data_IF_982818797368
#
_entry.id   IF_982818797368
#
_cell.length_a   1.000
_cell.length_b   1.000
_cell.length_c   1.000
_cell.angle_alpha   90.00
_cell.angle_beta   90.00
_cell.angle_gamma   90.00
#
_symmetry.space_group_name_H-M   'P 1'
#
loop_
_entity.id
_entity.type
_entity.pdbx_description
1 polymer ?
#
# COMPACT_ATOMS: atom_id res chain seq x y z
N UNK A 1 -6.97 -11.83 -0.47
CA UNK A 1 -6.21 -10.93 -0.79
C UNK A 1 -6.69 -9.78 0.12
N UNK A 2 -7.11 -9.83 1.10
CA UNK A 2 -7.31 -8.30 2.29
C UNK A 2 -5.90 -8.77 3.08
N UNK A 3 -4.79 -7.53 3.78
CA UNK A 3 -4.05 -8.57 4.47
C UNK A 3 -3.86 -7.27 5.21
N UNK A 4 -3.31 -7.24 6.65
CA UNK A 4 -2.93 -6.31 7.60
C UNK A 4 -1.95 -4.90 6.89
N UNK A 5 -1.67 -4.12 7.41
CA UNK A 5 -0.97 -2.81 7.00
C UNK A 5 0.30 -3.65 6.75
N UNK A 6 1.28 -3.17 5.69
CA UNK A 6 2.63 -3.58 5.29
C UNK A 6 3.66 -3.41 6.79
N UNK A 7 3.50 -2.39 7.52
CA UNK A 7 4.64 -2.30 8.69
C UNK A 7 3.88 -2.97 9.48
N UNK A 8 3.21 -3.76 10.05
CA UNK A 8 2.62 -5.10 11.16
C UNK A 8 3.30 -6.38 10.68
N UNK A 9 3.91 -6.33 9.70
CA UNK A 9 4.72 -7.43 9.27
C UNK A 9 6.14 -7.38 9.34
N UNK A 10 6.92 -8.48 10.64
CA UNK A 10 8.43 -8.40 9.69
C UNK A 10 8.62 -9.18 8.58
N UNK A 11 9.95 -9.22 8.14
CA UNK A 11 9.74 -10.00 6.38
C UNK A 11 9.75 -11.41 6.71
N UNK A 12 10.48 -12.01 7.40
CA UNK A 12 9.87 -13.44 7.48
C UNK A 12 8.16 -13.91 7.60
N UNK A 13 7.63 -12.84 8.78
CA UNK A 13 6.08 -13.07 8.27
C UNK A 13 5.57 -12.34 7.35
N UNK A 14 5.61 -11.37 6.34
CA UNK A 14 5.54 -10.62 5.68
C UNK A 14 5.51 -11.81 4.31
N UNK A 15 6.56 -13.15 4.14
CA UNK A 15 6.79 -14.16 3.46
C UNK A 15 6.39 -14.98 3.60
N UNK A 16 5.81 -15.51 4.72
CA UNK A 16 4.79 -16.55 4.85
C UNK A 16 3.28 -16.27 4.43
N UNK A 17 2.95 -14.63 5.03
CA UNK A 17 1.45 -14.23 4.27
C UNK A 17 1.52 -14.46 2.76
N UNK A 18 2.77 -13.26 1.85
CA UNK A 18 2.39 -13.92 0.60
C UNK A 18 2.45 -15.25 0.52
N UNK A 19 3.61 -15.96 0.75
CA UNK A 19 3.45 -17.68 0.59
C UNK A 19 1.68 -18.56 0.66
N UNK A 20 1.41 -18.12 1.56
CA UNK A 20 -0.10 -18.46 2.24
C UNK A 20 -1.14 -18.04 1.16
N UNK A 21 -1.02 -16.84 0.64
CA UNK A 21 -2.19 -15.56 -0.35
C UNK A 21 -0.85 -15.07 -1.34
N UNK A 22 -0.77 -15.78 -2.20
CA UNK A 22 0.00 -15.18 -3.27
C UNK A 22 -0.76 -13.62 -4.14
N UNK A 23 -1.79 -13.97 -4.01
CA UNK A 23 -2.46 -12.62 -4.65
C UNK A 23 -2.79 -11.33 -3.68
N UNK A 24 -2.60 -11.32 -2.17
CA UNK A 24 -2.59 -10.57 -1.63
C UNK A 24 -1.44 -9.53 -2.01
N UNK A 25 -2.15 -8.43 -1.53
CA UNK A 25 -1.64 -6.96 -1.97
C UNK A 25 -0.12 -6.82 -1.60
N UNK A 26 -0.17 -7.51 -0.56
CA UNK A 26 1.39 -7.62 0.65
C UNK A 26 2.19 -7.85 -0.51
N UNK A 27 2.29 -8.69 -0.93
CA UNK A 27 3.76 -8.95 -2.17
C UNK A 27 3.69 -8.16 -3.25
N UNK A 28 3.19 -6.90 -2.84
CA UNK A 28 3.52 -5.73 -3.66
C UNK A 28 3.75 -4.87 -2.81
N UNK A 29 3.53 -4.76 -1.97
CA UNK A 29 4.10 -3.24 -0.88
C UNK A 29 5.05 -4.09 -0.12
N UNK A 30 5.61 -5.32 -0.03
CA UNK A 30 6.94 -6.25 0.57
C UNK A 30 6.89 -6.80 -0.29
N UNK A 31 7.88 -6.06 -1.81
CA UNK A 31 7.86 -7.00 -2.97
C UNK A 31 9.51 -7.61 -2.63
N UNK A 32 10.18 -7.23 -1.55
CA UNK A 32 11.53 -7.60 -0.92
C UNK A 32 11.42 -9.47 -0.97
N UNK A 33 10.12 -9.45 -0.07
CA UNK A 33 9.23 -10.94 -0.32
C UNK A 33 9.54 -12.33 -1.14
N UNK A 34 10.08 -11.53 -2.54
CA UNK A 34 10.20 -12.07 -4.02
C UNK A 34 11.60 -12.51 -3.84
N UNK A 35 12.48 -12.19 -3.14
CA UNK A 35 14.19 -12.23 -3.29
C UNK A 35 14.56 -12.78 -2.08
N UNK A 36 15.99 -12.93 -2.85
CA UNK A 36 16.92 -13.98 -1.03
C UNK A 36 16.68 -12.75 -0.29
N UNK A 37 17.22 -13.24 1.22
CA UNK A 37 17.22 -12.40 2.99
C UNK A 37 18.36 -11.29 2.28
N UNK A 38 19.36 -11.66 1.37
CA UNK A 38 20.42 -10.96 1.42
C UNK A 38 20.36 -9.45 0.50
N UNK A 39 19.35 -9.61 -0.09
CA UNK A 39 18.73 -8.21 -1.30
C UNK A 39 18.22 -7.35 0.05
N UNK A 40 18.91 -6.19 -0.22
CA UNK A 40 18.15 -4.57 0.86
C UNK A 40 17.20 -4.99 0.39
N UNK A 41 15.91 -4.43 1.51
CA UNK A 41 14.23 -4.47 1.63
C UNK A 41 14.02 -2.82 0.88
N UNK A 42 15.04 -1.82 0.47
CA UNK A 42 15.05 -0.84 -0.35
C UNK A 42 15.78 -0.55 -1.28
N UNK A 43 16.47 -1.91 -1.96
CA UNK A 43 16.83 -1.64 -3.44
C UNK A 43 16.05 -1.35 -4.23
N UNK A 44 16.42 -0.77 -5.45
CA UNK A 44 15.73 -0.22 -6.79
C UNK A 44 14.85 -1.73 -7.55
N UNK A 45 15.64 -2.61 -7.17
CA UNK A 45 14.81 -4.24 -7.67
C UNK A 45 13.83 -4.56 -7.35
N UNK A 46 13.51 -4.14 -6.10
CA UNK A 46 12.77 -3.89 -5.11
C UNK A 46 11.31 -3.45 -5.91
N UNK A 47 11.21 -2.34 -5.47
CA UNK A 47 10.43 -1.74 -5.71
C UNK A 47 10.07 -2.05 -7.72
N UNK A 48 11.10 -2.21 -8.47
CA UNK A 48 10.77 -2.59 -10.19
C UNK A 48 10.03 -4.10 -10.05
N UNK A 49 10.24 -5.03 -8.92
CA UNK A 49 9.49 -6.39 -8.96
C UNK A 49 8.26 -5.75 -8.72
N UNK A 50 7.92 -4.67 -7.68
CA UNK A 50 6.76 -4.33 -7.32
C UNK A 50 5.84 -3.92 -8.46
N UNK A 51 6.62 -2.99 -9.10
CA UNK A 51 5.94 -2.83 -10.45
C UNK A 51 5.70 -3.53 -11.15
N UNK A 52 6.58 -4.63 -12.04
CA UNK A 52 5.96 -6.00 -12.54
C UNK A 52 4.95 -6.46 -11.71
N UNK A 53 4.48 -6.50 -10.69
CA UNK A 53 3.65 -7.46 -9.86
C UNK A 53 2.28 -6.74 -9.77
N UNK A 54 2.01 -5.38 -9.67
CA UNK A 54 1.12 -4.68 -10.39
C UNK A 54 0.89 -4.72 -11.87
N UNK A 55 1.68 -4.79 -12.57
CA UNK A 55 1.46 -4.47 -13.92
C UNK A 55 0.76 -5.95 -14.79
N UNK A 56 1.50 -7.25 -13.91
CA UNK A 56 0.86 -8.31 -14.25
C UNK A 56 -0.62 -8.78 -14.12
N UNK A 57 -0.96 -8.69 -12.98
CA UNK A 57 -2.06 -8.53 -12.17
C UNK A 57 -3.14 -7.84 -12.70
N UNK A 58 -2.59 -6.66 -13.29
CA UNK A 58 -3.68 -5.74 -13.58
C UNK A 58 -3.56 -6.22 -15.38
N UNK A 59 -2.96 -6.78 -16.14
CA UNK A 59 -2.54 -7.49 -17.30
C UNK A 59 -3.44 -8.82 -17.67
N UNK A 60 -3.28 -9.51 -16.32
CA UNK A 60 -4.41 -10.78 -16.44
C UNK A 60 -5.74 -10.34 -15.67
N UNK A 61 -6.21 -9.71 -15.11
CA UNK A 61 -7.69 -9.46 -15.16
C UNK A 61 -7.59 -9.49 -13.53
N UNK A 62 -6.95 -9.72 -12.78
CA UNK A 62 -6.60 -9.81 -10.77
C UNK A 62 -6.76 -8.12 -10.63
N UNK A 63 -6.23 -7.45 -11.29
CA UNK A 63 -6.89 -5.95 -10.89
C UNK A 63 -7.66 -5.50 -12.09
N UNK A 64 -8.58 -4.54 -12.04
CA UNK A 64 -9.23 -4.00 -12.86
C UNK A 64 -9.37 -2.32 -12.38
N UNK A 65 -8.89 -1.85 -13.25
CA UNK A 65 -8.76 0.04 -12.76
C UNK A 65 -10.48 0.24 -13.45
N UNK A 66 -11.19 1.43 -12.08
CA UNK A 66 -12.46 2.23 -12.13
C UNK A 66 -12.73 2.78 -13.06
N UNK A 67 -13.54 2.94 -13.94
CA UNK A 67 -13.59 3.62 -15.04
C UNK A 67 -14.32 4.93 -14.62
N UNK A 68 -15.07 4.96 -13.76
CA UNK A 68 -15.78 6.30 -12.89
C UNK A 68 -15.12 6.89 -11.88
N UNK A 69 -15.37 7.84 -11.53
CA UNK A 69 -15.38 8.69 -10.05
C UNK A 69 -15.97 8.46 -9.09
N UNK A 70 -15.36 7.23 -8.27
CA UNK A 70 -16.14 7.02 -7.11
C UNK A 70 -15.35 7.44 -5.41
N UNK A 71 -16.18 7.17 -4.17
CA UNK A 71 -15.89 6.93 -3.36
C UNK A 71 -16.11 5.76 -3.05
N UNK A 72 -15.21 5.42 -1.82
CA UNK A 72 -14.86 3.98 -1.57
C UNK A 72 -15.50 4.06 -0.39
N UNK A 73 -16.26 3.09 0.49
CA UNK A 73 -16.01 2.51 1.78
C UNK A 73 -15.64 1.82 2.13
N UNK A 74 -14.27 2.04 3.15
CA UNK A 74 -13.49 0.92 3.55
C UNK A 74 -13.92 0.77 4.93
N UNK A 75 -14.29 -0.92 5.21
CA UNK A 75 -14.38 -1.61 6.77
C UNK A 75 -13.59 -2.27 6.94
N UNK A 76 -12.90 -2.10 8.28
CA UNK A 76 -12.17 -2.69 9.15
C UNK A 76 -12.86 -3.17 10.30
N UNK A 77 -12.96 -5.02 10.55
CA UNK A 77 -13.30 -5.70 11.74
C UNK A 77 -12.39 -6.38 12.59
N UNK A 78 -12.12 -5.73 13.84
CA UNK A 78 -11.19 -6.18 14.91
C UNK A 78 -11.62 -6.42 15.90
N UNK A 79 -11.26 -7.88 16.70
CA UNK A 79 -12.24 -7.90 17.53
C UNK A 79 -13.53 -7.87 18.02
N UNK A 80 -14.01 -7.97 17.36
CA UNK A 80 -15.28 -7.19 16.88
C UNK A 80 -16.35 -6.53 17.07
N UNK A 81 -15.11 -5.15 16.82
CA UNK A 81 -15.20 -3.83 16.42
C UNK A 81 -14.82 -3.65 15.31
N UNK A 82 -16.26 -2.92 14.57
CA UNK A 82 -15.95 -2.56 13.16
C UNK A 82 -15.56 -0.65 12.98
N UNK A 83 -14.97 -0.77 12.32
CA UNK A 83 -14.53 0.64 11.78
C UNK A 83 -14.83 1.24 10.28
N UNK A 84 -15.59 1.88 9.75
CA UNK A 84 -15.88 2.40 8.54
C UNK A 84 -15.20 4.02 8.54
N UNK A 85 -14.81 3.74 7.08
CA UNK A 85 -14.15 4.97 6.68
C UNK A 85 -14.36 5.04 5.16
N UNK A 86 -14.14 6.27 4.78
CA UNK A 86 -14.20 6.66 3.23
C UNK A 86 -13.18 6.88 2.58
N UNK A 87 -12.91 6.16 1.38
CA UNK A 87 -11.03 6.11 0.62
C UNK A 87 -11.64 7.10 -0.72
N UNK A 88 -10.82 8.61 -0.90
CA UNK A 88 -11.16 9.34 -1.92
C UNK A 88 -10.03 10.19 -1.99
N UNK A 89 -9.60 10.55 -3.09
CA UNK A 89 -8.74 11.59 -3.81
C UNK A 89 -9.50 13.08 -2.87
N UNK A 90 -7.68 13.59 -2.31
CA UNK A 90 -7.98 15.18 -1.35
C UNK A 90 -7.22 16.12 -2.62
N UNK A 91 -7.59 17.30 -2.33
CA UNK A 91 -6.91 18.42 -3.41
C UNK A 91 -5.51 18.35 -2.42
N UNK A 92 -4.86 18.79 -3.51
CA UNK A 92 -3.70 18.75 -2.88
C UNK A 92 -3.09 20.34 -2.30
N UNK A 93 -4.02 21.62 -3.36
CA UNK A 93 -3.90 22.75 -2.67
C UNK A 93 -4.61 22.97 -1.39
N UNK A 94 -5.88 22.10 -1.33
CA UNK A 94 -6.27 22.20 0.34
C UNK A 94 -5.75 21.66 1.64
N UNK A 95 -4.57 20.80 0.74
CA UNK A 95 -3.72 20.12 1.76
C UNK A 95 -2.37 21.52 2.25
N UNK A 96 -1.91 21.94 1.16
CA UNK A 96 -1.07 22.89 1.49
C UNK A 96 -1.50 24.41 2.03
N UNK A 97 -2.82 24.88 1.64
CA UNK A 97 -3.95 25.67 2.51
C UNK A 97 -3.96 25.62 3.70
N UNK A 98 -3.87 24.32 4.58
CA UNK A 98 -4.35 23.65 5.87
C UNK A 98 -5.92 23.80 5.92
N UNK A 99 -6.76 23.99 4.60
CA UNK A 99 -8.13 23.18 4.79
C UNK A 99 -7.73 21.91 5.46
N UNK A 100 -7.05 21.23 4.61
CA UNK A 100 -7.38 19.75 5.40
C UNK A 100 -5.85 20.13 6.37
N UNK A 101 -6.25 19.70 7.85
CA UNK A 101 -5.65 19.48 8.56
C UNK A 101 -4.32 18.37 8.69
N UNK A 102 -3.51 18.53 8.95
CA UNK A 102 -2.43 17.39 9.06
C UNK A 102 -2.36 16.94 10.38
N UNK A 103 -2.19 15.54 10.22
CA UNK A 103 -2.55 14.74 11.97
C UNK A 103 -1.07 15.26 12.37
N UNK A 104 -0.24 13.99 11.71
CA UNK A 104 1.07 14.16 12.31
C UNK A 104 2.58 13.83 11.13
N UNK A 105 3.68 14.10 11.57
CA UNK A 105 4.42 14.14 10.48
C UNK A 105 4.87 12.34 10.57
N UNK A 106 5.07 11.80 9.01
CA UNK A 106 5.44 10.17 9.04
C UNK A 106 7.10 10.59 9.13
N UNK A 107 7.38 9.46 9.91
CA UNK A 107 8.81 9.37 9.77
C UNK A 107 9.78 9.41 8.62
N UNK A 108 10.88 10.10 8.50
CA UNK A 108 11.45 10.48 7.37
C UNK A 108 12.02 8.92 6.40
N UNK A 109 12.28 8.15 7.26
CA UNK A 109 12.54 6.80 6.62
C UNK A 109 11.43 6.29 6.16
N UNK A 110 10.47 6.40 6.41
CA UNK A 110 8.96 5.83 5.96
C UNK A 110 8.64 6.40 4.62
N UNK A 111 8.80 7.82 4.82
CA UNK A 111 7.89 8.92 3.95
C UNK A 111 9.03 8.63 2.62
N UNK A 112 10.17 8.73 2.92
CA UNK A 112 11.12 8.12 1.75
C UNK A 112 10.53 7.18 0.56
N UNK A 113 10.51 5.52 1.65
CA UNK A 113 10.16 4.61 1.38
C UNK A 113 8.64 4.61 0.42
N UNK A 114 8.19 5.12 0.86
CA UNK A 114 6.39 5.56 -0.06
C UNK A 114 6.80 6.26 -1.24
N UNK A 115 7.31 7.49 -1.01
CA UNK A 115 8.03 8.15 -2.60
C UNK A 115 8.48 7.35 -3.21
N UNK A 116 9.33 6.39 -3.07
CA UNK A 116 10.22 5.56 -4.19
C UNK A 116 9.10 4.21 -4.44
N UNK A 117 8.33 4.02 -3.55
CA UNK A 117 7.45 3.01 -4.26
C UNK A 117 6.12 3.63 -5.54
N UNK A 118 5.97 5.27 -5.20
CA UNK A 118 5.12 5.58 -5.86
C UNK A 118 5.40 6.08 -6.94
N UNK A 119 6.34 6.68 -6.59
CA UNK A 119 7.43 6.83 -8.38
C UNK A 119 7.54 5.65 -9.44
N UNK A 120 8.02 4.54 -8.76
CA UNK A 120 8.03 3.19 -9.66
C UNK A 120 7.11 3.01 -9.92
N UNK A 121 5.83 2.10 -9.03
CA UNK A 121 4.73 1.89 -9.15
C UNK A 121 3.70 3.04 -9.87
N UNK A 122 3.77 4.36 -10.03
CA UNK A 122 2.66 5.19 -10.30
C UNK A 122 1.43 5.19 -9.84
N UNK A 123 1.02 4.59 -8.65
CA UNK A 123 0.17 4.45 -8.05
C UNK A 123 0.03 4.55 -5.96
N UNK A 124 -1.00 5.17 -5.76
CA UNK A 124 -0.38 5.85 -4.27
C UNK A 124 -1.31 4.48 -3.74
N UNK A 125 0.14 3.80 -2.92
CA UNK A 125 -0.86 2.07 -2.11
C UNK A 125 -1.41 3.45 -0.50
N UNK A 126 -2.68 3.04 -0.61
CA UNK A 126 -3.62 3.68 0.83
C UNK A 126 -3.22 2.26 1.98
N UNK A 127 -1.96 2.95 2.65
CA UNK A 127 -1.02 2.44 3.79
C UNK A 127 -1.39 3.36 5.19
N UNK A 128 -2.08 4.08 4.95
CA UNK A 128 -2.77 5.04 6.25
C UNK A 128 -4.21 5.49 6.16
N UNK A 129 -5.51 4.55 6.82
CA UNK A 129 -6.49 5.08 6.89
C UNK A 129 -6.48 5.81 8.17
N UNK A 130 -6.98 7.25 8.06
CA UNK A 130 -7.47 7.87 8.32
C UNK A 130 -9.04 8.34 9.48
N UNK A 131 -9.05 7.58 10.39
CA UNK A 131 -9.26 7.47 11.31
C UNK A 131 -10.56 9.14 11.52
N UNK A 132 -11.88 8.98 11.13
CA UNK A 132 -12.59 10.60 11.79
C UNK A 132 -12.72 9.55 12.99
#
# INVERSE_FOLDING_TARGET
MAALPYDVYNREEALNEVEREPLSFLAIDRAETQFDSSVDTYADCVYDKARELLDSRIADGTFITDTDKAYYVYELTMNGRTQTGIAACASIDDYNNNIIKKHENTRADKEQDRINHVDRCLVILLTGLMSL
#
